data_IF_983359828348
#
_entry.id   IF_983359828348
#
_cell.length_a   1.000
_cell.length_b   1.000
_cell.length_c   1.000
_cell.angle_alpha   90.00
_cell.angle_beta   90.00
_cell.angle_gamma   90.00
#
_symmetry.space_group_name_H-M   'P 1'
#
loop_
_entity.id
_entity.type
_entity.pdbx_description
1 polymer ?
#
# COMPACT_ATOMS: atom_id res chain seq x y z
N UNK A 1 -9.72 -16.86 -3.14
CA UNK A 1 -10.52 -16.59 -1.12
C UNK A 1 -12.18 -16.51 -2.63
N UNK A 2 -13.36 -17.13 -1.90
CA UNK A 2 -14.39 -16.71 -2.16
C UNK A 2 -14.89 -15.34 -2.21
N UNK A 3 -15.51 -14.87 -3.21
CA UNK A 3 -16.19 -13.59 -2.54
C UNK A 3 -17.24 -13.76 -1.34
N UNK A 4 -17.04 -12.44 -0.79
CA UNK A 4 -18.07 -12.21 0.33
C UNK A 4 -19.57 -12.66 -0.02
N UNK A 5 -20.73 -12.65 1.09
CA UNK A 5 -21.77 -13.59 0.62
C UNK A 5 -22.77 -11.91 0.36
N UNK A 6 -23.25 -11.54 -0.75
CA UNK A 6 -23.88 -10.19 -0.65
C UNK A 6 -25.00 -10.54 0.54
N UNK A 7 -25.41 -9.29 1.14
CA UNK A 7 -26.66 -8.73 1.85
C UNK A 7 -28.08 -9.54 1.65
N UNK A 8 -28.26 -10.18 0.39
CA UNK A 8 -29.33 -10.69 0.64
C UNK A 8 -29.40 -12.73 0.07
N UNK A 9 -27.84 -12.82 0.44
CA UNK A 9 -27.66 -14.59 0.81
C UNK A 9 -27.04 -15.07 -0.19
N UNK A 10 -26.54 -14.10 -1.25
CA UNK A 10 -26.26 -15.06 -2.48
C UNK A 10 -24.39 -14.84 -2.18
N UNK A 11 -24.25 -15.85 -3.14
CA UNK A 11 -23.16 -16.39 -2.71
C UNK A 11 -22.31 -16.32 -4.43
N UNK A 12 -20.94 -15.72 -4.25
CA UNK A 12 -20.39 -15.47 -5.93
C UNK A 12 -19.94 -16.75 -6.42
N UNK A 13 -20.49 -17.81 -5.62
CA UNK A 13 -20.16 -19.11 -6.01
C UNK A 13 -20.39 -19.87 -7.40
N UNK A 14 -20.92 -18.90 -8.10
CA UNK A 14 -21.39 -19.22 -9.45
C UNK A 14 -20.44 -18.35 -10.42
N UNK A 15 -19.59 -17.56 -9.88
CA UNK A 15 -18.44 -17.15 -10.77
C UNK A 15 -17.53 -17.87 -11.07
N UNK A 16 -17.37 -19.09 -10.51
CA UNK A 16 -16.27 -19.75 -10.09
C UNK A 16 -16.99 -21.24 -11.74
N UNK A 17 -18.01 -21.03 -11.66
CA UNK A 17 -18.63 -22.38 -12.32
C UNK A 17 -19.29 -21.60 -13.56
N UNK A 18 -19.26 -20.24 -13.85
CA UNK A 18 -19.70 -19.84 -14.94
C UNK A 18 -18.73 -19.98 -15.76
N UNK A 19 -19.11 -20.51 -17.26
CA UNK A 19 -18.15 -20.51 -18.61
C UNK A 19 -18.30 -18.77 -19.12
N UNK A 20 -18.90 -18.04 -19.02
CA UNK A 20 -18.67 -16.36 -19.37
C UNK A 20 -17.56 -15.95 -18.53
N UNK A 21 -17.50 -16.25 -17.08
CA UNK A 21 -16.91 -15.79 -16.22
C UNK A 21 -15.25 -16.13 -16.47
N UNK A 22 -15.58 -17.85 -16.80
CA UNK A 22 -14.14 -17.95 -16.98
C UNK A 22 -13.57 -17.74 -18.15
N UNK A 23 -14.52 -17.26 -19.67
CA UNK A 23 -13.81 -16.73 -20.74
C UNK A 23 -13.25 -15.25 -20.38
N UNK A 24 -14.24 -15.06 -19.97
CA UNK A 24 -13.30 -13.39 -19.44
C UNK A 24 -11.99 -13.56 -18.64
N UNK A 25 -11.86 -14.19 -17.49
CA UNK A 25 -10.38 -14.54 -16.80
C UNK A 25 -9.63 -15.34 -17.93
N UNK A 26 -9.94 -15.79 -18.98
CA UNK A 26 -8.56 -16.37 -19.72
C UNK A 26 -8.32 -15.05 -20.67
N UNK A 27 -9.13 -14.56 -21.01
CA UNK A 27 -8.75 -13.26 -21.88
C UNK A 27 -7.84 -12.14 -20.94
N UNK A 28 -7.33 -12.25 -19.26
CA UNK A 28 -6.74 -11.55 -18.78
C UNK A 28 -5.90 -12.64 -18.29
N UNK A 29 -4.99 -13.64 -19.06
CA UNK A 29 -4.31 -14.09 -18.20
C UNK A 29 -2.52 -13.26 -18.36
N UNK A 30 -2.72 -12.70 -19.28
CA UNK A 30 -1.43 -12.45 -19.91
C UNK A 30 -1.12 -10.85 -18.68
N UNK A 31 -2.08 -10.35 -18.52
CA UNK A 31 -1.92 -9.49 -17.51
C UNK A 31 -2.04 -10.02 -15.65
N UNK A 32 -2.48 -11.18 -15.78
CA UNK A 32 -2.49 -11.73 -14.48
C UNK A 32 -1.16 -12.46 -14.03
N UNK A 33 -0.47 -12.37 -15.40
CA UNK A 33 0.89 -12.80 -15.30
C UNK A 33 2.10 -12.11 -15.18
N UNK A 34 1.94 -10.68 -15.57
CA UNK A 34 2.54 -9.43 -15.40
C UNK A 34 2.15 -8.99 -13.93
N UNK A 35 1.09 -9.17 -13.24
CA UNK A 35 0.88 -9.02 -11.68
C UNK A 35 2.00 -10.18 -10.93
N UNK A 36 1.64 -11.01 -11.21
CA UNK A 36 2.09 -12.29 -10.52
C UNK A 36 3.75 -12.15 -10.23
N UNK A 37 4.55 -11.77 -11.37
CA UNK A 37 5.78 -11.50 -12.36
C UNK A 37 6.41 -10.60 -10.69
N UNK A 38 5.66 -9.08 -11.23
CA UNK A 38 5.44 -8.31 -10.63
C UNK A 38 5.45 -8.83 -8.67
N UNK A 39 4.58 -8.82 -8.18
CA UNK A 39 4.18 -9.46 -6.84
C UNK A 39 5.49 -11.09 -6.29
N UNK A 40 5.91 -11.57 -7.36
CA UNK A 40 7.18 -12.13 -7.17
C UNK A 40 8.20 -11.34 -6.97
N UNK A 41 8.60 -10.71 -7.88
CA UNK A 41 9.93 -9.49 -7.67
C UNK A 41 9.52 -9.07 -6.19
N UNK A 42 8.58 -8.57 -5.72
CA UNK A 42 8.43 -7.88 -4.14
C UNK A 42 8.59 -8.65 -3.10
N UNK A 43 7.99 -9.88 -3.42
CA UNK A 43 7.76 -11.22 -2.56
C UNK A 43 9.26 -11.31 -2.14
N UNK A 44 10.45 -11.40 -3.02
CA UNK A 44 11.49 -12.00 -3.06
C UNK A 44 12.74 -10.76 -1.88
N UNK A 45 12.21 -9.33 -2.76
CA UNK A 45 12.68 -8.31 -2.18
C UNK A 45 12.24 -8.19 -0.86
N UNK A 46 11.42 -7.80 -0.15
CA UNK A 46 10.12 -7.73 1.01
C UNK A 46 11.22 -9.11 1.98
N UNK A 47 11.31 -10.50 1.43
CA UNK A 47 12.01 -11.54 2.22
C UNK A 47 13.22 -11.66 2.49
N UNK A 48 13.94 -10.99 1.59
CA UNK A 48 15.69 -10.47 2.00
C UNK A 48 15.22 -9.30 2.63
N UNK A 49 14.86 -8.54 2.69
CA UNK A 49 15.28 -6.77 3.23
C UNK A 49 14.35 -7.19 4.81
N UNK A 50 13.51 -8.02 4.82
CA UNK A 50 13.33 -8.63 6.40
C UNK A 50 14.30 -8.92 6.90
N UNK A 51 15.22 -9.96 6.47
CA UNK A 51 16.64 -10.34 7.25
C UNK A 51 17.51 -8.93 7.10
N UNK A 52 17.76 -7.96 6.39
CA UNK A 52 18.92 -7.16 6.06
C UNK A 52 18.40 -5.60 6.76
N UNK A 53 17.32 -5.10 6.94
CA UNK A 53 17.05 -4.22 7.80
C UNK A 53 17.27 -4.72 9.16
N UNK A 54 17.92 -3.33 9.69
CA UNK A 54 18.43 -3.74 11.22
C UNK A 54 19.00 -2.13 11.82
N UNK A 55 18.87 -1.98 12.83
CA UNK A 55 18.85 -0.94 13.53
C UNK A 55 20.19 -0.44 13.20
N UNK A 56 20.68 0.69 13.62
CA UNK A 56 21.86 1.45 12.94
C UNK A 56 22.16 1.76 11.52
N UNK A 57 21.07 1.11 10.30
CA UNK A 57 21.57 1.25 9.20
C UNK A 57 21.06 3.10 8.96
N UNK A 58 21.59 3.38 7.98
CA UNK A 58 20.70 4.73 7.86
C UNK A 58 19.89 3.95 6.62
N UNK A 59 18.78 5.46 6.68
CA UNK A 59 17.67 4.91 5.72
C UNK A 59 17.90 5.04 4.42
N UNK A 60 19.30 6.04 3.97
CA UNK A 60 19.97 5.76 3.01
C UNK A 60 20.01 4.47 2.23
N UNK A 61 20.54 3.83 3.22
CA UNK A 61 21.36 2.49 3.08
C UNK A 61 20.44 1.24 3.00
N UNK A 62 19.29 1.51 3.72
CA UNK A 62 18.10 0.67 3.85
C UNK A 62 17.42 0.68 1.98
N UNK A 63 16.58 2.25 1.61
CA UNK A 63 16.65 2.16 0.30
C UNK A 63 17.21 1.48 -0.55
N UNK A 64 18.26 2.14 -0.91
CA UNK A 64 19.51 2.13 -1.64
C UNK A 64 19.55 0.37 -2.12
N UNK A 65 19.78 -0.25 -1.01
CA UNK A 65 19.99 -1.44 -1.01
C UNK A 65 18.37 -2.52 -1.73
N UNK A 66 17.21 -1.86 -0.96
CA UNK A 66 16.00 -2.53 -1.10
C UNK A 66 15.72 -2.09 -2.94
N UNK A 67 15.92 -1.38 -3.27
CA UNK A 67 16.12 -0.73 -4.65
C UNK A 67 17.00 -1.22 -5.36
N UNK A 68 17.54 -1.29 -5.45
CA UNK A 68 18.91 -2.52 -5.73
C UNK A 68 18.58 -4.39 -5.81
N UNK A 69 18.07 -4.33 -5.05
CA UNK A 69 17.74 -5.76 -5.04
C UNK A 69 16.16 -5.62 -5.67
N UNK A 70 15.93 -5.07 -6.04
CA UNK A 70 14.03 -5.04 -6.79
C UNK A 70 14.63 -4.68 -8.09
N UNK A 71 15.41 -4.13 -8.21
CA UNK A 71 15.67 -3.53 -10.02
C UNK A 71 16.01 -4.91 -10.29
N UNK A 72 17.08 -5.86 -9.97
CA UNK A 72 17.76 -6.80 -9.90
C UNK A 72 16.45 -8.31 -10.20
N UNK A 73 15.64 -8.16 -9.59
CA UNK A 73 14.56 -9.10 -9.38
C UNK A 73 13.48 -8.69 -10.74
N UNK A 74 13.25 -7.74 -10.78
CA UNK A 74 12.03 -7.48 -11.29
C UNK A 74 12.62 -7.32 -12.95
N UNK A 75 13.96 -7.18 -13.17
CA UNK A 75 14.81 -7.05 -14.58
C UNK A 75 14.33 -5.85 -15.47
N UNK A 76 14.59 -4.92 -14.30
CA UNK A 76 14.91 -2.97 -14.40
C UNK A 76 14.52 -2.80 -16.57
N UNK A 77 13.97 -2.41 -16.80
CA UNK A 77 13.67 -1.95 -18.10
C UNK A 77 13.06 -0.85 -18.72
N UNK A 78 13.53 0.10 -18.47
CA UNK A 78 12.82 1.55 -18.80
C UNK A 78 11.42 1.67 -18.06
N UNK A 79 10.85 1.69 -19.07
CA UNK A 79 9.23 1.64 -18.55
C UNK A 79 7.97 0.13 -18.62
N UNK A 80 8.79 -0.64 -19.82
CA UNK A 80 8.23 -1.93 -19.47
C UNK A 80 8.53 -2.85 -18.44
N UNK A 81 9.67 -1.98 -17.49
CA UNK A 81 9.64 -3.55 -16.01
C UNK A 81 10.42 -2.13 -15.08
N UNK A 82 10.23 -2.35 -13.94
CA UNK A 82 10.32 -1.46 -12.64
C UNK A 82 10.38 -0.96 -11.51
N UNK A 83 10.79 -0.13 -10.80
CA UNK A 83 9.89 -0.11 -9.54
C UNK A 83 9.31 1.32 -9.76
N UNK A 84 7.65 1.05 -9.60
CA UNK A 84 6.34 1.31 -9.44
C UNK A 84 6.41 2.88 -8.96
N UNK A 85 6.71 3.12 -7.52
CA UNK A 85 7.21 4.28 -6.65
C UNK A 85 8.25 4.44 -5.85
N UNK A 86 8.85 5.16 -5.25
CA UNK A 86 10.27 5.11 -4.72
C UNK A 86 9.91 4.43 -3.64
N UNK A 87 10.80 3.92 -2.44
CA UNK A 87 10.88 3.46 -1.32
C UNK A 87 10.26 3.87 0.15
N UNK A 88 9.48 3.49 0.29
CA UNK A 88 8.96 4.71 1.43
C UNK A 88 9.31 3.82 2.96
N UNK A 89 9.97 4.32 3.73
CA UNK A 89 10.78 3.78 4.77
C UNK A 89 10.37 5.03 5.80
N UNK A 90 8.85 5.17 5.87
CA UNK A 90 8.30 6.27 6.77
C UNK A 90 8.54 5.53 8.26
N UNK A 91 9.13 6.16 9.14
CA UNK A 91 9.34 5.97 10.61
C UNK A 91 8.40 6.63 11.93
N UNK A 92 8.03 6.18 13.05
CA UNK A 92 7.35 6.54 13.84
C UNK A 92 5.73 7.56 13.12
N UNK A 93 5.97 8.44 13.97
CA UNK A 93 5.05 9.13 13.43
C UNK A 93 4.59 9.40 12.19
N UNK A 94 5.44 9.53 11.18
CA UNK A 94 4.97 9.90 9.82
C UNK A 94 4.87 8.85 9.51
N UNK A 95 3.50 8.75 8.70
CA UNK A 95 3.02 7.16 8.28
C UNK A 95 3.23 6.24 7.14
N UNK A 96 3.28 7.76 6.13
CA UNK A 96 3.52 7.11 4.78
C UNK A 96 4.60 8.74 4.03
N UNK A 97 5.18 8.58 3.25
CA UNK A 97 5.52 8.93 1.74
C UNK A 97 6.97 9.87 2.28
N UNK A 98 7.37 9.38 2.97
CA UNK A 98 9.16 9.57 3.50
C UNK A 98 9.80 8.29 2.99
N UNK A 99 10.99 8.85 2.09
CA UNK A 99 12.35 8.38 1.39
C UNK A 99 12.91 9.61 1.94
N UNK A 100 14.69 8.94 2.22
CA UNK A 100 15.04 9.71 2.32
C UNK A 100 15.58 10.84 1.09
N UNK A 101 16.08 12.05 1.41
CA UNK A 101 16.49 13.01 0.35
C UNK A 101 18.25 12.66 0.17
N UNK A 102 18.85 13.35 -0.67
CA UNK A 102 20.70 13.13 -0.84
C UNK A 102 20.95 13.83 0.63
N UNK A 103 22.00 12.99 1.93
CA UNK A 103 22.39 13.46 2.93
C UNK A 103 22.13 13.30 3.96
N UNK A 104 20.30 13.34 4.24
CA UNK A 104 19.78 12.38 5.36
C UNK A 104 20.55 11.56 6.30
N UNK A 105 20.82 12.31 7.53
CA UNK A 105 21.59 11.50 8.34
C UNK A 105 20.96 10.44 8.96
N UNK A 106 19.45 10.52 9.12
CA UNK A 106 18.91 9.57 9.75
C UNK A 106 19.09 7.98 9.40
N UNK A 107 19.47 7.53 11.04
CA UNK A 107 19.61 6.04 11.47
C UNK A 107 18.77 5.38 11.97
N UNK A 108 18.27 4.48 11.11
CA UNK A 108 17.13 3.45 12.17
C UNK A 108 17.49 3.12 13.32
N UNK A 109 16.35 3.32 14.54
CA UNK A 109 16.96 3.38 15.70
C UNK A 109 16.35 1.65 15.92
N UNK A 110 16.36 1.16 17.48
CA UNK A 110 15.88 -0.01 18.01
C UNK A 110 14.51 0.28 18.69
N UNK A 111 13.88 1.16 19.16
CA UNK A 111 12.64 1.37 19.30
C UNK A 111 11.85 1.88 18.10
N UNK A 112 12.20 1.96 16.78
CA UNK A 112 11.32 3.20 15.84
C UNK A 112 10.30 2.02 15.12
N UNK A 113 9.59 2.58 14.70
CA UNK A 113 8.25 1.82 14.39
C UNK A 113 8.30 2.42 12.67
N UNK A 114 9.23 1.33 11.76
CA UNK A 114 9.57 1.60 10.61
C UNK A 114 8.38 0.99 9.90
N UNK A 115 7.65 1.66 8.28
CA UNK A 115 6.74 1.34 7.38
C UNK A 115 7.77 1.43 6.41
N UNK A 116 7.35 -0.14 6.22
CA UNK A 116 8.54 -0.33 4.17
C UNK A 116 7.54 -0.11 2.86
N UNK A 117 7.49 0.50 2.51
CA UNK A 117 6.59 0.56 1.51
C UNK A 117 7.22 0.80 0.17
N UNK A 118 6.76 -0.13 -1.08
CA UNK A 118 8.03 -0.03 -2.14
C UNK A 118 6.34 -0.86 -3.06
N UNK A 119 6.82 -0.60 -4.67
CA UNK A 119 6.10 -0.73 -5.56
C UNK A 119 7.05 -1.47 -6.55
N UNK A 120 6.82 -2.30 -7.27
CA UNK A 120 7.10 -3.21 -8.68
C UNK A 120 5.94 -3.15 -9.50
N UNK A 121 6.50 -3.31 -11.04
CA UNK A 121 5.73 -3.37 -12.23
C UNK A 121 6.29 -3.53 -13.60
N UNK A 122 5.60 -4.32 -14.16
CA UNK A 122 5.54 -4.78 -15.19
C UNK A 122 4.79 -4.44 -16.68
N UNK A 123 4.82 -3.67 -17.35
CA UNK A 123 3.89 -2.88 -18.59
C UNK A 123 3.26 -2.08 -17.40
N UNK A 124 3.33 -1.49 -16.45
CA UNK A 124 2.71 0.11 -15.47
C UNK A 124 1.65 -0.75 -15.05
N UNK A 125 1.53 -2.55 -14.89
CA UNK A 125 0.81 -3.32 -13.88
C UNK A 125 1.55 -3.20 -12.41
N UNK A 126 0.96 -2.18 -11.60
CA UNK A 126 1.78 -1.62 -10.20
C UNK A 126 1.29 -3.50 -9.17
N UNK A 127 2.28 -3.98 -8.20
CA UNK A 127 2.04 -4.09 -7.13
C UNK A 127 2.53 -3.12 -6.27
N UNK A 128 1.45 -2.73 -5.10
CA UNK A 128 1.17 -2.12 -4.47
C UNK A 128 1.53 -2.64 -3.10
N UNK A 129 2.33 -2.86 -2.12
CA UNK A 129 2.05 -3.47 -1.29
C UNK A 129 3.35 -3.31 0.18
N UNK A 130 2.78 -3.04 1.34
CA UNK A 130 3.74 -2.42 2.23
C UNK A 130 3.74 -3.44 3.42
N UNK A 131 4.79 -3.67 4.66
CA UNK A 131 5.09 -4.06 5.67
C UNK A 131 5.45 -3.63 6.55
N UNK A 132 4.92 -3.60 8.14
CA UNK A 132 5.90 -3.28 9.49
C UNK A 132 6.90 -3.68 9.57
N UNK A 133 7.97 -2.58 10.48
CA UNK A 133 9.23 -3.76 11.04
C UNK A 133 9.57 -2.88 12.41
N UNK A 134 9.57 -3.46 13.55
CA UNK A 134 9.79 -2.98 14.30
C UNK A 134 10.87 -4.16 15.21
N UNK A 135 11.97 -3.78 16.33
CA UNK A 135 12.87 -4.40 17.28
C UNK A 135 12.43 -4.98 18.41
N UNK A 136 11.43 -3.98 18.55
CA UNK A 136 11.07 -3.68 20.15
C UNK A 136 9.26 -4.32 20.44
N UNK A 137 9.12 -5.81 21.00
CA UNK A 137 8.26 -6.27 21.18
C UNK A 137 7.31 -5.55 21.68
N UNK A 138 6.84 -4.28 21.95
CA UNK A 138 5.99 -3.31 22.78
C UNK A 138 5.28 -2.71 21.83
N UNK A 139 5.44 -2.69 20.63
CA UNK A 139 4.52 -2.65 19.07
C UNK A 139 3.83 -3.93 18.69
N UNK A 140 4.14 -4.91 19.15
CA UNK A 140 3.42 -5.77 18.27
C UNK A 140 2.12 -6.00 18.32
N UNK A 141 1.20 -5.82 19.35
CA UNK A 141 -0.13 -5.83 19.66
C UNK A 141 -0.51 -4.78 18.29
N UNK A 142 0.25 -3.57 18.16
CA UNK A 142 0.21 -2.13 17.37
C UNK A 142 0.09 -3.02 15.81
N UNK A 143 0.76 -3.78 15.57
CA UNK A 143 1.21 -4.45 14.21
C UNK A 143 0.10 -5.47 13.68
N UNK A 144 -0.57 -6.23 15.39
CA UNK A 144 -1.21 -6.81 15.07
C UNK A 144 -2.84 -6.68 14.74
N UNK A 145 -2.96 -5.18 15.25
CA UNK A 145 -4.30 -4.40 14.96
C UNK A 145 -4.52 -4.23 13.30
N UNK A 146 -3.47 -3.68 13.11
CA UNK A 146 -3.39 -2.97 11.68
C UNK A 146 -3.10 -4.00 10.53
N UNK A 147 -2.86 -5.01 11.18
CA UNK A 147 -2.74 -6.24 10.03
C UNK A 147 -4.31 -7.01 10.18
N UNK A 148 -4.36 -7.29 11.21
CA UNK A 148 -6.54 -7.92 11.37
C UNK A 148 -7.24 -6.62 10.69
N UNK A 149 -6.69 -5.67 10.85
CA UNK A 149 -7.79 -4.64 10.21
C UNK A 149 -7.53 -4.59 8.61
N UNK A 150 -5.96 -4.78 7.98
CA UNK A 150 -6.19 -5.08 6.44
C UNK A 150 -6.40 -6.04 5.95
N UNK A 151 -6.08 -7.12 6.54
CA UNK A 151 -7.01 -8.82 6.20
C UNK A 151 -8.20 -8.46 5.76
N UNK A 152 -8.86 -7.91 6.78
CA UNK A 152 -10.44 -7.62 7.14
C UNK A 152 -10.75 -6.72 5.83
N UNK A 153 -10.08 -5.60 5.46
CA UNK A 153 -10.18 -4.70 4.59
C UNK A 153 -10.06 -5.64 3.20
N UNK A 154 -9.14 -6.76 2.92
CA UNK A 154 -9.04 -7.74 2.32
C UNK A 154 -10.55 -8.48 2.03
N UNK A 155 -10.85 -9.23 3.27
CA UNK A 155 -11.77 -10.31 3.41
C UNK A 155 -13.26 -9.96 2.32
N UNK A 156 -13.77 -8.45 3.21
CA UNK A 156 -14.63 -7.35 2.81
C UNK A 156 -14.92 -7.15 1.35
N UNK A 157 -13.47 -6.93 0.50
CA UNK A 157 -13.39 -6.21 -0.84
C UNK A 157 -13.93 -7.48 -1.68
N UNK A 158 -14.80 -7.08 -2.52
CA UNK A 158 -15.22 -8.03 -3.54
C UNK A 158 -16.24 -6.95 -4.55
N UNK A 159 -16.33 -7.91 -5.73
CA UNK A 159 -17.18 -7.34 -6.96
C UNK A 159 -18.62 -6.65 -6.08
N UNK A 160 -19.17 -5.80 -6.57
CA UNK A 160 -20.25 -5.00 -5.65
C UNK A 160 -20.21 -4.45 -4.42
N UNK A 161 -19.19 -4.83 -3.81
CA UNK A 161 -19.06 -4.38 -2.46
C UNK A 161 -19.07 -2.88 -2.59
N UNK A 162 -19.81 -2.00 -1.33
CA UNK A 162 -19.73 -0.50 -1.42
C UNK A 162 -18.50 -0.21 -0.60
N UNK A 163 -17.63 1.07 -0.95
CA UNK A 163 -16.57 1.27 -0.60
C UNK A 163 -16.72 1.57 0.85
N UNK A 164 -17.37 2.45 1.20
CA UNK A 164 -17.91 2.86 2.79
C UNK A 164 -17.97 1.63 3.76
N UNK A 165 -18.68 0.56 2.94
CA UNK A 165 -18.88 -0.74 4.29
C UNK A 165 -17.55 -1.31 4.45
N UNK A 166 -16.62 -1.89 3.26
CA UNK A 166 -15.23 -1.85 3.68
C UNK A 166 -14.59 -1.56 4.56
N UNK A 167 -14.68 0.00 4.63
CA UNK A 167 -14.16 1.33 5.73
C UNK A 167 -14.45 1.12 7.30
N UNK A 168 -15.84 0.49 7.23
CA UNK A 168 -16.33 0.43 8.55
C UNK A 168 -15.76 -0.83 8.87
N UNK A 169 -16.23 -2.00 8.19
CA UNK A 169 -15.18 -3.31 9.11
C UNK A 169 -14.16 -3.18 9.59
N UNK A 170 -13.01 -2.57 8.25
CA UNK A 170 -11.67 -2.15 8.66
C UNK A 170 -11.52 -1.42 10.44
N UNK A 171 -12.51 -0.26 10.26
CA UNK A 171 -12.53 0.72 11.48
C UNK A 171 -12.62 -0.39 12.43
N UNK A 172 -13.89 -0.88 12.52
CA UNK A 172 -14.41 -1.97 13.35
C UNK A 172 -13.36 -2.84 14.26
N UNK A 173 -12.81 -3.23 13.15
CA UNK A 173 -11.20 -4.29 13.57
C UNK A 173 -10.40 -3.53 14.06
N UNK A 174 -10.17 -2.70 13.64
CA UNK A 174 -8.82 -1.55 14.09
C UNK A 174 -9.12 -1.38 15.18
N UNK A 175 -10.30 -0.57 15.63
CA UNK A 175 -11.12 0.11 16.82
C UNK A 175 -11.15 -1.03 17.98
N UNK A 176 -10.94 -2.03 17.50
CA UNK A 176 -11.09 -3.10 19.10
C UNK A 176 -10.32 -3.64 19.44
N UNK A 177 -8.69 -3.04 19.17
CA UNK A 177 -7.15 -3.06 19.56
C UNK A 177 -7.40 -2.46 20.47
N UNK A 178 -6.58 -2.46 22.28
CA UNK A 178 -5.70 -1.85 23.07
C UNK A 178 -4.76 -1.89 23.12
N UNK A 179 -3.59 -1.01 22.46
CA UNK A 179 -2.13 -1.28 23.14
C UNK A 179 -1.65 -0.35 24.39
N UNK A 180 -0.77 -1.00 25.34
CA UNK A 180 -0.28 -0.07 26.10
C UNK A 180 1.21 0.46 26.02
N UNK A 181 1.81 1.28 25.49
CA UNK A 181 3.02 2.12 25.66
C UNK A 181 3.22 2.47 26.43
N UNK A 182 4.55 2.81 27.00
CA UNK A 182 5.06 3.10 28.30
C UNK A 182 4.38 3.85 29.47
N UNK A 183 3.31 2.88 29.91
CA UNK A 183 2.43 2.45 31.06
C UNK A 183 1.33 3.53 30.74
N UNK A 184 0.80 3.66 29.18
CA UNK A 184 -0.35 3.91 28.76
C UNK A 184 -1.25 3.43 27.88
N UNK A 185 -2.35 3.42 28.35
CA UNK A 185 -3.28 2.54 27.11
C UNK A 185 -3.92 3.64 26.27
N UNK A 186 -3.71 2.70 24.74
CA UNK A 186 -4.51 3.74 23.87
C UNK A 186 -5.12 2.78 22.90
N UNK A 187 -6.43 3.14 22.64
CA UNK A 187 -7.36 2.80 21.57
C UNK A 187 -6.65 2.66 19.96
N UNK A 188 -6.29 1.68 19.63
CA UNK A 188 -5.76 1.97 18.20
C UNK A 188 -6.86 2.67 17.20
N UNK A 189 -6.53 3.81 16.38
CA UNK A 189 -7.59 4.53 15.62
C UNK A 189 -7.04 4.48 14.24
N UNK A 190 -8.07 4.23 13.46
CA UNK A 190 -7.49 4.55 12.02
C UNK A 190 -7.05 5.91 11.63
N UNK A 191 -6.46 5.89 10.98
CA UNK A 191 -5.40 7.50 10.15
C UNK A 191 -6.86 7.99 9.72
N UNK A 192 -7.92 8.09 9.36
CA UNK A 192 -9.08 8.95 8.98
C UNK A 192 -8.54 9.36 7.55
N UNK A 193 -7.70 10.30 7.24
CA UNK A 193 -7.64 10.94 6.12
C UNK A 193 -6.47 10.33 5.09
N UNK A 194 -6.24 9.20 5.31
CA UNK A 194 -5.14 7.74 4.78
C UNK A 194 -6.25 6.81 4.12
N UNK A 195 -6.42 6.51 3.11
CA UNK A 195 -7.11 5.28 2.08
C UNK A 195 -6.29 4.13 1.58
N UNK A 196 -6.78 3.32 1.27
CA UNK A 196 -6.82 2.36 0.04
C UNK A 196 -6.64 2.91 -0.79
N UNK A 197 -6.43 2.42 -2.47
CA UNK A 197 -6.58 3.21 -3.79
C UNK A 197 -7.08 2.00 -4.57
N UNK A 198 -7.73 2.38 -5.79
CA UNK A 198 -7.46 1.19 -7.30
C UNK A 198 -6.50 2.10 -7.97
N UNK A 199 -5.94 0.87 -8.59
CA UNK A 199 -4.91 0.91 -9.54
C UNK A 199 -5.43 0.66 -10.82
N UNK A 200 -4.35 1.17 -11.94
CA UNK A 200 -4.12 1.24 -13.60
C UNK A 200 -2.99 1.28 -13.98
N UNK A 201 -3.10 1.05 -14.91
CA UNK A 201 -1.76 1.13 -15.74
C UNK A 201 -0.85 2.37 -16.04
N UNK A 202 0.20 2.08 -15.14
CA UNK A 202 1.28 3.53 -14.88
C UNK A 202 0.24 4.83 -13.79
N UNK A 203 -0.30 3.59 -13.69
CA UNK A 203 -1.95 4.72 -12.28
C UNK A 203 -1.43 4.60 -11.08
N UNK A 204 -0.92 4.73 -9.78
CA UNK A 204 -0.71 4.30 -8.52
C UNK A 204 -2.79 4.34 -7.86
N UNK A 205 -3.05 5.90 -8.01
CA UNK A 205 -4.13 6.31 -7.30
C UNK A 205 -4.84 6.74 -9.13
N UNK A 206 -5.56 5.60 -9.24
CA UNK A 206 -6.86 5.11 -10.73
C UNK A 206 -8.08 5.86 -10.53
N UNK A 207 -8.45 6.82 -8.94
CA UNK A 207 -9.58 7.61 -8.92
C UNK A 207 -10.40 7.53 -8.00
N UNK A 208 -10.89 5.62 -7.35
CA UNK A 208 -11.31 5.37 -5.96
C UNK A 208 -10.58 5.19 -5.57
N UNK A 209 -11.13 5.55 -3.80
CA UNK A 209 -10.66 5.41 -2.34
C UNK A 209 -11.55 4.55 -1.88
N UNK A 210 -10.40 3.71 -1.29
CA UNK A 210 -10.78 3.00 0.06
C UNK A 210 -10.78 3.41 1.16
N UNK A 211 -11.83 4.24 1.78
CA UNK A 211 -11.63 4.18 3.09
C UNK A 211 -11.55 3.26 3.74
N UNK A 212 -10.98 3.92 5.18
CA UNK A 212 -10.46 2.39 6.42
C UNK A 212 -11.19 3.45 7.78
N UNK A 213 -12.43 3.86 7.72
CA UNK A 213 -13.14 4.50 8.72
C UNK A 213 -14.77 4.73 7.94
N UNK A 214 -15.56 4.73 8.95
CA UNK A 214 -16.85 4.34 8.30
C UNK A 214 -17.26 6.13 7.53
N UNK A 215 -18.77 6.04 7.02
CA UNK A 215 -18.86 7.64 6.48
C UNK A 215 -18.36 8.00 5.01
N UNK A 216 -17.80 6.94 4.52
CA UNK A 216 -17.17 7.27 3.08
C UNK A 216 -18.22 7.25 1.90
N UNK A 217 -18.37 7.52 0.86
CA UNK A 217 -18.82 7.38 -0.50
C UNK A 217 -19.42 5.81 -0.27
N UNK A 218 -20.87 5.49 -1.31
CA UNK A 218 -21.28 4.06 -1.56
C UNK A 218 -20.87 3.41 -2.83
N UNK A 219 -20.02 3.92 -3.55
CA UNK A 219 -19.14 3.91 -4.59
C UNK A 219 -18.74 2.16 -4.63
N UNK A 220 -19.27 1.65 -5.67
CA UNK A 220 -18.50 -0.03 -4.72
C UNK A 220 -17.74 -0.31 -6.10
N UNK A 221 -17.25 -1.37 -5.82
CA UNK A 221 -15.48 -2.28 -6.49
C UNK A 221 -16.43 -2.54 -7.56
N UNK A 222 -15.70 -2.81 -8.89
CA UNK A 222 -16.22 -3.27 -10.05
C UNK A 222 -15.52 -4.57 -10.38
N UNK A 223 -16.04 -5.25 -11.55
CA UNK A 223 -14.92 -6.27 -12.04
C UNK A 223 -13.98 -6.04 -12.82
N UNK A 224 -12.68 -6.55 -12.68
CA UNK A 224 -11.44 -6.84 -13.10
C UNK A 224 -10.69 -5.07 -12.68
N UNK A 225 -11.29 -4.11 -11.82
CA UNK A 225 -10.34 -3.22 -11.14
C UNK A 225 -9.30 -3.75 -10.05
N UNK A 226 -8.37 -3.08 -9.77
CA UNK A 226 -7.12 -3.57 -8.72
C UNK A 226 -7.18 -2.51 -7.99
N UNK A 227 -7.09 -3.07 -6.30
CA UNK A 227 -7.41 -2.23 -5.45
C UNK A 227 -5.58 -2.44 -4.92
N UNK A 228 -4.74 -1.85 -4.10
CA UNK A 228 -4.18 -1.53 -2.77
C UNK A 228 -5.07 -1.13 -1.93
N UNK A 229 -5.15 -2.58 -0.55
CA UNK A 229 -5.83 -2.11 0.56
C UNK A 229 -5.16 -2.32 1.35
N UNK A 230 -4.66 -1.09 1.76
CA UNK A 230 -3.75 -0.85 2.85
C UNK A 230 -4.16 0.30 4.24
N UNK A 231 -4.03 -0.46 5.19
CA UNK A 231 -4.83 0.41 7.20
C UNK A 231 -3.74 0.60 7.44
N UNK A 232 -3.82 2.22 8.44
CA UNK A 232 -3.26 2.80 9.18
C UNK A 232 -3.08 3.00 10.37
N UNK A 233 -2.84 2.31 11.24
CA UNK A 233 -3.06 2.54 13.02
C UNK A 233 -2.15 3.51 13.80
N UNK A 234 -3.09 4.32 14.49
CA UNK A 234 -2.20 5.22 14.88
C UNK A 234 -2.59 5.29 16.56
N UNK A 235 -1.76 5.91 17.26
CA UNK A 235 -2.04 5.98 19.05
C UNK A 235 -1.75 7.56 19.42
N UNK A 236 -1.46 7.92 18.21
CA UNK A 236 -2.11 9.78 18.06
C UNK A 236 -3.45 10.15 17.99
N UNK A 237 -3.63 11.35 17.11
CA UNK A 237 -4.84 11.81 16.70
C UNK A 237 -5.86 11.09 15.75
N UNK A 238 -5.10 9.94 15.46
CA UNK A 238 -5.83 9.43 13.64
C UNK A 238 -5.92 9.87 12.49
N UNK A 239 -4.94 11.53 12.31
CA UNK A 239 -4.88 11.73 11.23
C UNK A 239 -3.67 12.81 10.85
N UNK A 240 -3.27 12.77 9.44
CA UNK A 240 -1.93 13.14 9.20
C UNK A 240 -2.24 14.53 8.83
N UNK A 241 -0.87 14.95 8.64
CA UNK A 241 -0.59 16.78 7.94
C UNK A 241 0.79 16.42 7.64
N UNK A 242 1.38 17.44 6.31
CA UNK A 242 2.29 17.10 5.64
C UNK A 242 3.25 17.68 6.53
N UNK A 243 4.58 17.20 6.64
CA UNK A 243 5.35 17.50 7.75
C UNK A 243 7.02 17.06 6.73
N UNK A 244 7.79 17.66 7.20
CA UNK A 244 9.71 17.35 6.45
C UNK A 244 9.10 17.83 5.63
N UNK A 245 10.89 17.24 4.85
CA UNK A 245 11.16 17.64 3.50
C UNK A 245 10.58 17.09 2.48
N UNK A 246 9.76 17.48 1.58
CA UNK A 246 9.55 16.69 0.33
C UNK A 246 10.07 15.71 -0.33
N UNK A 247 10.47 14.48 -0.49
CA UNK A 247 10.85 13.56 -1.25
C UNK A 247 10.16 12.78 -2.38
N UNK A 248 8.96 12.48 -2.16
CA UNK A 248 8.00 12.32 -3.58
C UNK A 248 7.49 12.79 -4.35
N UNK A 249 7.47 12.77 -5.42
CA UNK A 249 6.97 13.93 -6.73
C UNK A 249 6.49 12.81 -7.81
N UNK A 250 5.66 13.17 -8.66
CA UNK A 250 4.46 11.96 -9.16
C UNK A 250 3.89 13.44 -10.60
N UNK A 251 3.95 13.12 -11.84
CA UNK A 251 3.84 13.60 -13.10
C UNK A 251 2.13 13.40 -12.48
N UNK A 252 1.13 14.63 -13.15
CA UNK A 252 -0.33 14.73 -12.74
C UNK A 252 -0.71 14.57 -13.77
N UNK A 253 -1.31 12.63 -13.89
CA UNK A 253 -1.98 11.73 -15.00
C UNK A 253 -2.60 12.40 -16.05
N UNK A 254 -3.42 13.67 -15.60
CA UNK A 254 -4.42 14.11 -16.72
C UNK A 254 -3.69 14.85 -17.67
N UNK A 255 -2.95 15.69 -16.96
CA UNK A 255 -1.77 16.48 -17.57
C UNK A 255 -0.65 16.13 -18.98
N UNK A 256 -1.65 16.39 -20.30
CA UNK A 256 -1.06 16.60 -21.69
C UNK A 256 0.43 16.82 -21.74
N UNK A 257 0.65 17.40 -22.51
CA UNK A 257 2.54 17.51 -23.06
C UNK A 257 2.29 19.01 -23.08
N UNK A 258 2.94 19.63 -22.12
CA UNK A 258 3.22 20.97 -21.93
C UNK A 258 4.88 21.52 -22.71
N UNK A 259 4.72 22.62 -23.39
CA UNK A 259 6.03 23.09 -24.00
C UNK A 259 6.37 24.18 -23.16
N UNK A 260 8.05 23.43 -22.98
CA UNK A 260 8.77 24.39 -21.66
C UNK A 260 9.55 25.18 -22.41
N UNK A 261 9.67 26.57 -22.28
CA UNK A 261 10.65 27.49 -23.04
C UNK A 261 11.63 27.61 -22.00
N UNK A 262 13.20 27.63 -22.40
CA UNK A 262 13.79 28.65 -21.45
C UNK A 262 13.87 29.86 -21.75
N UNK A 263 13.32 30.57 -20.80
CA UNK A 263 13.49 32.15 -20.89
C UNK A 263 14.53 31.83 -20.39
N UNK A 264 16.13 32.33 -21.26
CA UNK A 264 17.15 33.20 -20.82
C UNK A 264 17.06 34.54 -20.87
N UNK A 265 16.74 34.88 -19.49
CA UNK A 265 17.26 36.08 -19.07
C UNK A 265 18.27 36.94 -19.82
N UNK A 266 18.70 37.57 -20.84
CA UNK A 266 19.61 38.44 -21.63
C UNK A 266 20.18 39.49 -20.66
#
# INVERSE_FOLDING_TARGET
MEYSVSDDGRTAKDRYSSEEAKSHDRLQQDLYGELRCAAEAHRQTRQYMQTYIKPGKTMIDICETLESTARGLIKENKLEAGLAFPTGVSINHCAAHYTPNAGDPTVLQEDDVLKVDFGTHIHGHIIDCAFTMTWNPRYDKLLDAVRDATNTGIREAGIDVRLCDVGESIQEVMESYEVELNGKTYKVKSIRNLNGHSIGPYRIHAGKTVPIVKGGEATKMEEGEFYAIETFGSTGKGYVHDDMETSHYMKNFDVGHVPLSHVTNH
#
